data_IF_857780588168
#
_entry.id   IF_857780588168
#
_cell.length_a   1.000
_cell.length_b   1.000
_cell.length_c   1.000
_cell.angle_alpha   90.00
_cell.angle_beta   90.00
_cell.angle_gamma   90.00
#
_symmetry.space_group_name_H-M   'P 1'
#
loop_
_entity.id
_entity.type
_entity.pdbx_description
1 polymer ?
#
# COMPACT_ATOMS: atom_id res chain seq x y z
N UNK A 1 16.38 14.54 -5.55
CA UNK A 1 16.84 13.95 -4.69
C UNK A 1 17.49 12.60 -4.48
N UNK A 2 16.31 11.74 -5.15
CA UNK A 2 16.87 10.43 -5.08
C UNK A 2 17.25 10.11 -6.70
N UNK A 3 17.69 11.13 -7.35
CA UNK A 3 17.89 10.69 -8.86
C UNK A 3 18.56 9.22 -9.26
N UNK A 4 18.06 8.26 -9.87
CA UNK A 4 18.76 7.05 -10.43
C UNK A 4 19.19 6.35 -9.06
N UNK A 5 18.19 6.17 -7.49
CA UNK A 5 18.55 5.71 -6.71
C UNK A 5 17.91 4.07 -6.49
N UNK A 6 16.75 4.11 -7.73
CA UNK A 6 16.55 2.62 -8.04
C UNK A 6 15.98 2.42 -9.98
N UNK A 7 17.48 2.62 -10.02
CA UNK A 7 17.81 2.13 -11.76
C UNK A 7 17.90 0.79 -11.32
N UNK A 8 16.77 0.59 -12.33
CA UNK A 8 16.84 -0.95 -12.51
C UNK A 8 16.22 -2.06 -11.75
N UNK A 9 16.12 -1.57 -10.94
CA UNK A 9 14.59 -1.81 -9.29
C UNK A 9 13.19 -2.09 -9.61
N UNK A 10 12.76 -3.34 -9.40
CA UNK A 10 11.23 -3.52 -9.95
C UNK A 10 10.66 -3.12 -8.68
N UNK A 11 9.75 -2.46 -8.27
CA UNK A 11 8.71 -2.36 -7.51
C UNK A 11 7.35 -2.34 -7.67
N UNK A 12 6.76 -3.00 -6.82
CA UNK A 12 5.23 -3.80 -6.36
C UNK A 12 5.05 -2.63 -5.68
N UNK A 13 3.28 -1.83 -6.18
CA UNK A 13 3.07 -1.09 -5.22
C UNK A 13 1.50 -1.44 -5.41
N UNK A 14 0.70 -1.56 -3.90
CA UNK A 14 -0.81 -2.18 -4.02
C UNK A 14 -1.58 -0.58 -3.87
N UNK A 15 -2.89 -0.09 -4.13
CA UNK A 15 -3.72 0.60 -3.96
C UNK A 15 -2.78 2.35 -4.66
N UNK A 16 -2.07 2.11 -5.61
CA UNK A 16 -1.07 2.42 -6.49
C UNK A 16 -1.85 3.72 -7.41
N UNK A 17 -2.70 3.66 -7.51
CA UNK A 17 -3.91 4.66 -8.38
C UNK A 17 -4.39 6.13 -8.11
N UNK A 18 -4.19 6.11 -6.59
CA UNK A 18 -4.33 7.38 -6.11
C UNK A 18 -3.77 7.40 -4.41
N UNK A 19 -3.84 8.57 -3.95
CA UNK A 19 -3.41 8.78 -2.62
C UNK A 19 -1.88 8.88 -2.05
N UNK A 20 -1.39 8.27 -1.06
CA UNK A 20 -0.10 7.54 -0.93
C UNK A 20 0.24 7.00 -1.60
N UNK A 21 -0.29 5.89 -2.50
CA UNK A 21 0.30 5.14 -3.21
C UNK A 21 0.47 5.55 -4.55
N UNK A 22 -0.47 6.39 -5.27
CA UNK A 22 -0.08 7.15 -6.25
C UNK A 22 1.29 7.80 -6.39
N UNK A 23 1.42 8.42 -4.93
CA UNK A 23 2.66 9.51 -4.49
C UNK A 23 3.91 8.49 -4.56
N UNK A 24 3.89 7.63 -4.09
CA UNK A 24 5.18 6.54 -4.00
C UNK A 24 5.19 5.88 -5.24
N UNK A 25 4.52 5.52 -6.22
CA UNK A 25 4.53 4.98 -7.75
C UNK A 25 4.90 5.89 -8.42
N UNK A 26 4.41 7.40 -8.57
CA UNK A 26 5.64 8.63 -8.84
C UNK A 26 6.95 8.57 -8.43
N UNK A 27 7.50 8.67 -6.96
CA UNK A 27 8.51 8.73 -6.56
C UNK A 27 9.52 7.44 -6.99
N UNK A 28 9.25 6.64 -6.51
CA UNK A 28 10.05 5.43 -7.17
C UNK A 28 10.12 5.38 -8.85
N UNK A 29 8.98 6.01 -9.56
CA UNK A 29 9.73 6.16 -11.27
C UNK A 29 10.54 7.55 -11.48
N UNK A 30 9.91 8.62 -10.81
CA UNK A 30 11.49 9.53 -10.51
C UNK A 30 12.76 9.17 -10.21
N UNK A 31 12.62 8.21 -9.76
CA UNK A 31 13.74 7.81 -8.89
C UNK A 31 14.69 6.78 -9.88
N UNK A 32 13.59 6.16 -11.11
CA UNK A 32 14.35 5.51 -11.97
C UNK A 32 13.97 3.76 -11.94
N UNK A 33 13.33 3.60 -10.84
CA UNK A 33 12.32 2.28 -10.87
C UNK A 33 11.59 1.50 -11.84
N UNK A 34 11.41 0.68 -12.23
CA UNK A 34 10.15 -0.01 -13.12
C UNK A 34 9.28 -0.37 -12.42
N UNK A 35 8.14 0.38 -12.26
CA UNK A 35 6.77 -0.18 -11.26
C UNK A 35 5.87 -0.52 -11.80
N UNK A 36 5.16 -1.64 -11.09
CA UNK A 36 3.87 -2.43 -11.17
C UNK A 36 3.12 -1.57 -10.41
N UNK A 37 1.96 -1.07 -10.35
CA UNK A 37 0.92 -0.75 -9.17
C UNK A 37 -0.13 -1.59 -9.84
N UNK A 38 -1.11 -1.44 -8.50
CA UNK A 38 -2.92 -2.25 -8.52
C UNK A 38 -3.71 -1.14 -8.65
N UNK A 39 -4.63 -1.37 -8.60
CA UNK A 39 -5.91 -0.83 -8.23
C UNK A 39 -6.90 -1.74 -7.84
N UNK A 40 -7.94 -1.41 -8.06
CA UNK A 40 -9.54 -2.42 -7.11
C UNK A 40 -9.90 -2.42 -8.96
N UNK A 41 -9.82 -1.13 -9.23
CA UNK A 41 -10.86 -1.12 -10.35
C UNK A 41 -9.61 -0.48 -11.55
N UNK A 42 -10.34 -1.36 -12.98
CA UNK A 42 -9.46 -1.11 -14.80
C UNK A 42 -9.54 0.71 -14.31
N UNK A 43 -10.56 1.23 -14.47
CA UNK A 43 -10.29 2.89 -14.73
C UNK A 43 -9.79 3.46 -14.28
N UNK A 44 -9.75 3.24 -12.70
CA UNK A 44 -8.48 3.73 -11.85
C UNK A 44 -7.38 3.85 -12.18
N UNK A 45 -7.12 2.36 -12.17
CA UNK A 45 -5.99 2.07 -12.66
C UNK A 45 -5.28 2.44 -14.33
N UNK A 46 -6.11 2.71 -15.11
CA UNK A 46 -6.01 3.19 -16.42
C UNK A 46 -5.74 4.66 -16.46
N UNK A 47 -6.69 5.58 -15.71
CA UNK A 47 -6.54 6.90 -15.51
C UNK A 47 -5.40 7.34 -14.81
N UNK A 48 -4.56 6.57 -13.98
CA UNK A 48 -3.02 6.62 -12.56
C UNK A 48 -2.52 6.73 -14.15
N UNK A 49 -2.08 5.59 -14.99
CA UNK A 49 -1.11 4.82 -15.87
C UNK A 49 -0.97 6.26 -16.59
N UNK A 50 -2.17 6.73 -17.40
CA UNK A 50 -2.47 7.98 -18.14
C UNK A 50 -1.65 9.37 -17.75
N UNK A 51 -1.95 9.43 -16.73
CA UNK A 51 -1.10 10.50 -15.73
C UNK A 51 -0.11 10.51 -15.87
N UNK A 52 0.60 9.48 -15.25
CA UNK A 52 2.36 9.02 -15.12
C UNK A 52 2.39 9.12 -16.58
N UNK A 53 2.12 8.72 -17.64
CA UNK A 53 2.64 8.82 -18.97
C UNK A 53 2.80 9.73 -19.40
N UNK A 54 1.66 11.05 -18.77
CA UNK A 54 1.54 12.41 -18.99
C UNK A 54 2.93 12.97 -18.38
N UNK A 55 3.45 13.01 -17.60
CA UNK A 55 4.82 13.54 -16.59
C UNK A 55 6.13 13.18 -17.26
N UNK A 56 6.35 11.47 -18.00
CA UNK A 56 7.20 11.26 -17.69
C UNK A 56 6.99 10.00 -19.24
N UNK A 57 6.56 9.58 -20.63
CA UNK A 57 6.29 8.62 -21.71
C UNK A 57 7.27 8.00 -21.62
N UNK A 58 8.74 7.77 -20.64
CA UNK A 58 9.54 6.61 -20.54
C UNK A 58 9.39 5.89 -19.54
N UNK A 59 8.40 6.25 -18.96
CA UNK A 59 8.62 5.41 -17.86
C UNK A 59 8.01 3.91 -17.52
N UNK A 60 8.67 3.11 -17.04
CA UNK A 60 8.75 1.95 -16.85
C UNK A 60 7.76 1.16 -16.09
N UNK A 61 6.25 1.51 -16.33
CA UNK A 61 5.28 1.40 -15.45
C UNK A 61 3.92 0.48 -16.33
N UNK A 62 3.53 -0.26 -15.11
CA UNK A 62 1.90 -1.24 -15.64
C UNK A 62 1.20 -1.40 -14.53
N UNK A 63 0.43 -1.25 -14.73
CA UNK A 63 -0.82 -1.72 -13.94
C UNK A 63 -1.91 -2.71 -14.14
N UNK A 64 -2.38 -3.10 -12.94
CA UNK A 64 -3.32 -4.62 -13.39
C UNK A 64 -4.31 -3.76 -12.07
N UNK A 65 -5.80 -4.54 -12.89
CA UNK A 65 -6.62 -4.10 -11.21
C UNK A 65 -6.75 -5.92 -10.75
N UNK A 66 -6.72 -5.80 -9.43
CA UNK A 66 -6.46 -7.25 -8.61
C UNK A 66 -7.43 -7.11 -7.89
N UNK A 67 -7.65 -8.47 -7.24
CA UNK A 67 -8.62 -8.23 -5.77
C UNK A 67 -7.34 -9.12 -5.13
N UNK A 68 -6.51 -8.36 -3.79
CA UNK A 68 -5.62 -8.99 -3.09
C UNK A 68 -6.15 -9.91 -2.32
N UNK A 69 -7.14 -10.76 -2.19
CA UNK A 69 -8.15 -11.60 -1.78
C UNK A 69 -8.15 -13.37 -2.17
N UNK A 70 -7.83 -12.78 -4.07
CA UNK A 70 -7.57 -13.94 -4.22
C UNK A 70 -6.18 -14.13 -4.81
N UNK A 71 -5.98 -15.16 -4.23
CA UNK A 71 -4.58 -15.90 -4.13
C UNK A 71 -3.82 -16.37 -5.19
N UNK A 72 -4.97 -16.90 -6.01
CA UNK A 72 -4.51 -17.27 -7.80
C UNK A 72 -4.08 -15.87 -8.63
N UNK A 73 -4.67 -15.03 -8.48
CA UNK A 73 -4.76 -13.83 -8.91
C UNK A 73 -3.36 -13.09 -9.15
N UNK A 74 -2.91 -13.27 -7.36
CA UNK A 74 -1.99 -12.41 -6.65
C UNK A 74 -0.67 -13.47 -7.03
N UNK A 75 -0.74 -14.85 -7.54
CA UNK A 75 0.30 -16.27 -7.64
C UNK A 75 0.96 -15.04 -9.37
N UNK A 76 -0.09 -15.15 -10.34
CA UNK A 76 -0.21 -15.13 -11.42
C UNK A 76 0.67 -13.92 -11.73
N UNK A 77 0.16 -12.87 -10.82
CA UNK A 77 1.13 -11.40 -10.78
C UNK A 77 2.18 -11.72 -10.97
N UNK A 78 2.61 -12.24 -10.09
CA UNK A 78 4.49 -12.33 -9.73
C UNK A 78 4.92 -13.09 -10.31
N UNK A 79 4.18 -14.30 -11.65
CA UNK A 79 4.81 -14.29 -12.47
C UNK A 79 4.86 -13.63 -13.70
N UNK A 80 4.03 -12.88 -13.97
CA UNK A 80 3.98 -11.85 -14.82
C UNK A 80 4.96 -10.65 -14.76
N UNK A 81 5.21 -10.88 -13.54
CA UNK A 81 6.19 -9.68 -13.07
C UNK A 81 7.73 -9.92 -13.43
N UNK A 82 7.60 -11.36 -12.91
CA UNK A 82 8.85 -12.16 -13.03
C UNK A 82 9.22 -12.57 -14.34
N UNK A 83 8.46 -12.82 -15.42
CA UNK A 83 8.62 -13.10 -16.84
C UNK A 83 9.11 -11.37 -17.31
N UNK A 84 8.35 -10.59 -16.79
CA UNK A 84 9.11 -9.28 -17.70
C UNK A 84 10.15 -7.98 -17.41
N UNK A 85 10.58 -8.81 -16.05
CA UNK A 85 11.48 -7.67 -15.70
C UNK A 85 12.66 -8.92 -14.72
N UNK A 86 11.98 -10.00 -14.76
CA UNK A 86 13.67 -11.06 -13.76
C UNK A 86 13.56 -10.70 -12.57
N UNK A 87 13.02 -10.09 -12.01
CA UNK A 87 13.53 -9.53 -10.40
C UNK A 87 11.92 -9.03 -9.94
N UNK A 88 12.04 -9.11 -8.53
CA UNK A 88 11.68 -7.83 -7.90
C UNK A 88 11.96 -7.56 -6.36
N UNK A 89 12.42 -6.19 -6.43
CA UNK A 89 13.58 -5.81 -4.95
C UNK A 89 12.09 -4.96 -4.39
N UNK A 90 11.32 -4.60 -4.18
CA UNK A 90 10.38 -4.08 -3.08
C UNK A 90 9.06 -3.85 -3.60
N UNK A 91 8.52 -4.48 -2.36
CA UNK A 91 6.89 -4.09 -2.15
C UNK A 91 6.52 -3.69 -1.07
N UNK A 92 5.14 -2.19 -2.00
CA UNK A 92 4.60 -1.64 -0.77
C UNK A 92 3.37 -1.89 -0.96
N UNK A 93 2.92 -2.59 0.42
CA UNK A 93 1.69 -2.80 0.86
C UNK A 93 0.72 -1.48 1.42
N UNK A 94 -0.07 -0.96 0.51
CA UNK A 94 -0.24 0.33 0.57
C UNK A 94 -1.86 0.07 0.64
N UNK A 95 -2.43 -0.69 -0.70
CA UNK A 95 -4.09 -1.02 -0.51
C UNK A 95 -4.91 -1.08 1.00
N UNK A 96 -5.69 -0.52 1.20
CA UNK A 96 -6.64 -0.62 2.09
C UNK A 96 -7.82 0.51 2.22
N UNK A 97 -8.87 -0.13 2.85
CA UNK A 97 -10.11 0.50 3.33
C UNK A 97 -10.43 0.31 4.75
N UNK A 98 -10.91 1.45 4.88
CA UNK A 98 -11.93 1.49 6.50
C UNK A 98 -13.21 1.34 6.34
N UNK A 99 -13.90 1.72 8.20
CA UNK A 99 -15.08 1.38 8.20
C UNK A 99 -14.96 2.33 9.36
N UNK A 100 -16.32 2.78 9.09
CA UNK A 100 -16.58 4.08 10.43
C UNK A 100 -17.79 3.67 10.80
N UNK A 101 -18.35 2.24 11.01
CA UNK A 101 -19.46 1.93 11.76
C UNK A 101 -19.42 1.74 13.17
N UNK A 102 -20.13 2.35 13.88
CA UNK A 102 -20.11 2.22 15.51
C UNK A 102 -20.11 0.68 15.97
N UNK A 103 -19.16 0.20 17.04
CA UNK A 103 -19.47 -1.29 17.17
C UNK A 103 -20.73 -1.84 17.02
N UNK A 104 -21.84 -1.42 17.88
CA UNK A 104 -22.56 -1.92 18.08
C UNK A 104 -23.53 -1.98 17.15
N UNK A 105 -23.26 -1.39 16.07
CA UNK A 105 -24.20 -1.50 14.35
C UNK A 105 -23.22 -2.48 13.38
N UNK A 106 -22.10 -2.39 13.89
CA UNK A 106 -21.21 -3.08 12.80
C UNK A 106 -21.36 -4.13 12.53
N UNK A 107 -22.03 -4.42 10.89
CA UNK A 107 -22.05 -5.84 10.54
C UNK A 107 -21.15 -6.54 10.22
N UNK A 108 -21.13 -8.28 10.33
CA UNK A 108 -19.84 -8.78 10.21
C UNK A 108 -19.30 -8.96 8.85
N UNK A 109 -19.94 -8.81 7.99
CA UNK A 109 -19.83 -8.33 6.56
C UNK A 109 -18.86 -7.15 6.18
N UNK A 110 -19.01 -6.25 7.05
CA UNK A 110 -18.15 -4.81 7.12
C UNK A 110 -16.36 -5.45 7.57
N UNK A 111 -16.67 -5.81 8.97
CA UNK A 111 -15.58 -6.46 9.47
C UNK A 111 -14.49 -7.54 8.59
N UNK A 112 -15.09 -8.34 7.98
CA UNK A 112 -14.62 -8.69 6.91
C UNK A 112 -14.44 -8.63 5.83
N UNK A 113 -14.71 -7.12 5.56
CA UNK A 113 -14.51 -6.28 4.43
C UNK A 113 -13.09 -5.83 4.56
N UNK A 114 -12.91 -5.11 5.66
CA UNK A 114 -11.56 -4.25 6.11
C UNK A 114 -10.90 -5.47 6.19
N UNK A 115 -11.22 -5.90 7.69
CA UNK A 115 -9.98 -7.65 7.77
C UNK A 115 -9.34 -8.13 6.50
N UNK A 116 -10.59 -8.64 5.49
CA UNK A 116 -9.68 -9.30 4.14
C UNK A 116 -9.13 -8.23 3.20
N UNK A 117 -8.94 -7.09 3.18
CA UNK A 117 -8.38 -6.16 2.52
C UNK A 117 -7.44 -5.98 3.09
N UNK A 118 -7.39 -5.23 4.68
CA UNK A 118 -6.24 -4.60 5.12
C UNK A 118 -5.18 -5.57 5.84
N UNK A 119 -5.61 -7.01 5.68
CA UNK A 119 -5.08 -8.15 6.89
C UNK A 119 -4.31 -9.09 5.72
N UNK A 120 -5.40 -10.40 5.31
CA UNK A 120 -4.89 -11.32 4.45
C UNK A 120 -4.61 -10.48 3.15
N UNK A 121 -5.00 -9.34 2.38
CA UNK A 121 -4.16 -8.83 1.63
C UNK A 121 -2.61 -8.81 1.23
N UNK A 122 -1.99 -8.01 2.48
CA UNK A 122 -0.79 -7.90 2.43
C UNK A 122 -0.29 -9.15 2.95
N UNK A 123 -0.87 -10.16 3.89
CA UNK A 123 -0.56 -11.31 3.79
C UNK A 123 -0.08 -12.14 2.41
N UNK A 124 -1.07 -12.54 2.06
CA UNK A 124 -0.92 -12.97 0.25
C UNK A 124 0.12 -12.28 -0.33
N UNK A 125 0.00 -10.77 -0.30
CA UNK A 125 1.11 -10.13 -1.18
C UNK A 125 2.60 -10.41 -0.59
N UNK A 126 3.10 -10.31 0.53
CA UNK A 126 3.96 -10.50 1.36
C UNK A 126 4.44 -11.99 1.18
N UNK A 127 3.43 -13.02 1.17
CA UNK A 127 3.65 -14.57 0.96
C UNK A 127 4.42 -14.85 -0.09
N UNK A 128 3.67 -14.09 -1.63
CA UNK A 128 4.64 -14.33 -2.70
C UNK A 128 5.50 -13.70 -2.77
N UNK A 129 5.65 -12.47 -2.60
CA UNK A 129 6.65 -11.60 -2.87
C UNK A 129 8.42 -12.18 -2.21
N UNK A 130 8.19 -13.19 -0.94
CA UNK A 130 9.22 -13.40 -0.14
C UNK A 130 10.35 -13.85 -0.91
N UNK A 131 10.17 -15.41 -1.95
CA UNK A 131 10.55 -15.84 -2.57
C UNK A 131 11.72 -15.16 -3.32
N UNK A 132 11.10 -14.36 -4.01
CA UNK A 132 11.68 -13.24 -4.97
C UNK A 132 12.62 -12.43 -4.28
N UNK A 133 11.95 -11.23 -3.43
CA UNK A 133 12.70 -10.84 -2.55
C UNK A 133 14.14 -11.31 -1.81
N UNK A 134 14.16 -12.28 -1.04
CA UNK A 134 15.07 -12.97 -0.78
C UNK A 134 16.36 -13.04 -1.98
N UNK A 135 16.18 -13.69 -3.09
CA UNK A 135 16.47 -13.24 -3.86
C UNK A 135 17.87 -12.13 -4.25
N UNK A 136 16.85 -10.76 -4.34
CA UNK A 136 17.62 -9.45 -4.36
C UNK A 136 17.81 -8.85 -3.58
N UNK A 137 17.90 -9.66 -1.76
CA UNK A 137 17.78 -8.87 -0.60
C UNK A 137 17.47 -7.34 -0.45
N UNK A 138 15.81 -8.09 -0.93
CA UNK A 138 14.89 -6.91 -1.32
C UNK A 138 14.13 -6.03 0.09
N UNK A 139 12.88 -5.55 0.02
CA UNK A 139 12.48 -5.29 1.02
C UNK A 139 11.06 -4.75 1.29
N UNK A 140 10.11 -5.04 1.54
CA UNK A 140 8.83 -4.36 2.04
C UNK A 140 8.62 -3.30 3.25
N UNK A 141 7.42 -2.98 2.78
CA UNK A 141 6.91 -1.54 3.11
C UNK A 141 5.61 -1.34 3.66
N UNK A 142 5.02 -1.64 4.37
CA UNK A 142 3.63 -1.82 4.64
C UNK A 142 3.35 -0.38 5.23
N UNK A 143 2.10 0.52 4.70
CA UNK A 143 1.55 1.24 5.41
C UNK A 143 0.32 0.98 6.37
N UNK A 144 0.98 1.00 7.27
CA UNK A 144 -0.20 1.27 8.73
C UNK A 144 -0.89 2.66 8.75
N UNK A 145 -0.74 2.69 9.95
CA UNK A 145 -1.74 3.70 10.37
C UNK A 145 -1.45 3.97 11.94
N UNK A 146 -1.41 5.36 12.31
CA UNK A 146 -1.28 5.85 13.62
C UNK A 146 -2.60 5.09 14.10
N UNK A 147 -3.69 4.96 13.98
CA UNK A 147 -5.03 4.35 14.36
C UNK A 147 -4.57 2.71 14.81
N UNK A 148 -3.34 1.94 14.11
CA UNK A 148 -3.29 0.78 14.60
C UNK A 148 -2.34 0.94 16.07
N UNK A 149 -1.67 2.08 16.35
CA UNK A 149 -0.88 2.32 17.65
C UNK A 149 -1.44 2.69 18.68
N UNK A 150 -2.32 3.77 18.54
CA UNK A 150 -3.37 4.66 18.99
C UNK A 150 -4.81 4.13 19.78
N UNK A 151 -5.05 3.85 18.50
CA UNK A 151 -6.86 3.37 18.16
C UNK A 151 -7.34 4.33 17.55
N UNK A 152 -8.68 4.60 17.35
CA UNK A 152 -9.32 5.62 16.31
C UNK A 152 -11.03 5.56 16.37
N UNK A 153 -11.64 6.60 16.65
CA UNK A 153 -12.59 6.57 17.08
C UNK A 153 -13.53 6.40 15.86
N UNK A 154 -12.72 6.31 14.69
CA UNK A 154 -13.73 5.90 13.58
C UNK A 154 -13.89 4.07 13.07
N UNK A 155 -14.63 3.77 14.19
CA UNK A 155 -15.14 2.29 13.60
C UNK A 155 -13.81 0.89 14.45
N UNK A 156 -14.20 0.03 14.51
CA UNK A 156 -13.13 -0.74 15.15
C UNK A 156 -12.38 -1.64 14.28
N UNK A 157 -12.59 -2.21 13.04
CA UNK A 157 -12.10 -3.17 12.38
C UNK A 157 -11.03 -2.36 11.46
N UNK A 158 -10.67 -1.23 11.11
CA UNK A 158 -9.55 -0.52 10.51
C UNK A 158 -8.49 -0.67 11.69
N UNK A 159 -8.53 0.03 12.95
CA UNK A 159 -7.71 0.20 13.55
C UNK A 159 -7.10 -1.45 14.26
N UNK A 160 -8.20 -2.21 14.48
CA UNK A 160 -7.74 -3.39 14.64
C UNK A 160 -6.52 -4.12 13.26
N UNK A 161 -7.48 -4.03 12.21
CA UNK A 161 -6.36 -4.18 10.97
C UNK A 161 -4.69 -3.94 10.64
N UNK A 162 -4.88 -2.49 11.31
CA UNK A 162 -3.88 -1.42 11.01
C UNK A 162 -2.48 -2.07 12.36
N UNK A 163 -3.34 -2.25 13.16
CA UNK A 163 -2.24 -3.51 14.33
C UNK A 163 -2.12 -4.34 13.95
N UNK A 164 -2.73 -5.16 13.22
CA UNK A 164 -2.15 -6.67 13.09
C UNK A 164 -1.28 -6.76 11.67
N UNK A 165 -1.41 -5.78 11.40
CA UNK A 165 -0.09 -5.16 9.89
C UNK A 165 1.25 -4.90 10.74
N UNK A 166 1.25 -4.03 11.64
CA UNK A 166 1.96 -3.97 12.41
C UNK A 166 2.91 -5.10 12.80
N UNK A 167 2.29 -5.98 13.70
CA UNK A 167 2.34 -7.09 13.72
C UNK A 167 3.08 -8.17 12.69
N UNK A 168 1.96 -8.08 11.80
CA UNK A 168 2.44 -9.01 10.50
C UNK A 168 4.27 -8.26 10.08
N UNK A 169 4.24 -7.01 9.91
CA UNK A 169 5.75 -6.56 9.74
C UNK A 169 6.76 -7.35 10.63
N UNK A 170 6.53 -6.98 12.31
CA UNK A 170 7.84 -7.13 12.87
C UNK A 170 8.14 -9.26 13.18
N UNK A 171 7.14 -9.82 12.34
CA UNK A 171 7.23 -10.78 12.71
C UNK A 171 7.72 -11.37 11.60
N UNK A 172 7.34 -11.16 10.05
CA UNK A 172 8.05 -10.79 8.42
C UNK A 172 9.80 -10.84 8.78
N UNK A 173 9.89 -9.59 9.26
CA UNK A 173 11.26 -9.31 9.52
C UNK A 173 11.90 -10.37 10.34
N UNK A 174 11.59 -10.38 11.26
CA UNK A 174 12.52 -11.47 12.47
C UNK A 174 12.97 -12.97 11.20
N UNK A 175 11.58 -13.32 10.73
CA UNK A 175 11.49 -14.70 10.10
C UNK A 175 12.58 -14.66 8.74
N UNK A 176 12.67 -13.44 8.04
CA UNK A 176 13.64 -13.00 6.59
C UNK A 176 15.08 -12.24 7.08
N UNK A 177 15.24 -11.81 8.13
CA UNK A 177 16.15 -10.75 8.57
C UNK A 177 17.79 -11.28 8.12
N UNK A 178 17.78 -12.95 8.64
CA UNK A 178 18.98 -13.77 7.98
C UNK A 178 19.09 -14.54 6.74
N UNK A 179 18.02 -13.75 5.71
CA UNK A 179 18.00 -13.56 4.37
C UNK A 179 18.27 -12.51 3.81
N UNK A 180 18.49 -11.41 4.30
CA UNK A 180 18.61 -10.21 4.33
C UNK A 180 17.39 -9.55 3.62
N UNK A 181 15.83 -9.83 3.40
CA UNK A 181 14.88 -9.27 3.31
C UNK A 181 14.81 -8.08 4.46
N UNK A 182 14.54 -6.80 4.27
CA UNK A 182 13.78 -5.56 5.35
C UNK A 182 12.66 -5.90 5.11
N UNK A 183 12.09 -5.80 6.45
CA UNK A 183 10.42 -5.52 6.24
C UNK A 183 10.01 -4.25 7.52
N UNK A 184 9.41 -2.65 6.55
CA UNK A 184 8.95 -2.28 7.89
C UNK A 184 7.87 -1.28 7.57
N UNK A 185 6.85 -0.83 8.51
CA UNK A 185 5.95 -0.23 8.81
C UNK A 185 5.51 0.87 8.56
N UNK A 186 4.96 1.51 8.26
CA UNK A 186 5.07 3.33 7.80
C UNK A 186 3.43 3.70 9.12
N UNK A 187 3.42 4.53 9.63
CA UNK A 187 2.15 4.69 10.67
C UNK A 187 1.77 6.41 10.05
N UNK A 188 1.33 6.13 8.72
CA UNK A 188 0.73 7.93 8.45
C UNK A 188 -0.38 8.43 9.47
N UNK A 189 -0.65 9.23 10.05
CA UNK A 189 -1.87 10.36 10.57
C UNK A 189 -2.66 10.49 9.63
N UNK A 190 -3.16 11.73 9.53
CA UNK A 190 -4.14 12.43 8.88
C UNK A 190 -3.22 12.95 7.61
N UNK A 191 -3.15 12.44 6.22
CA UNK A 191 -2.93 12.67 5.10
C UNK A 191 -3.78 13.39 4.40
N UNK A 192 -3.87 14.31 3.88
CA UNK A 192 -4.54 14.61 2.52
C UNK A 192 -4.83 14.14 1.14
N UNK A 193 -5.60 13.43 1.51
CA UNK A 193 -6.30 12.50 0.35
C UNK A 193 -7.94 12.05 0.05
N UNK A 194 -7.74 12.05 -1.31
CA UNK A 194 -9.04 12.22 -1.25
C UNK A 194 -9.81 10.86 -0.34
N UNK A 195 -9.47 9.97 0.24
CA UNK A 195 -10.08 8.95 0.79
C UNK A 195 -10.15 9.63 2.31
N UNK A 196 -9.53 10.11 3.02
CA UNK A 196 -9.11 11.09 4.01
C UNK A 196 -10.95 12.07 3.50
N UNK A 197 -10.47 12.96 3.18
CA UNK A 197 -11.70 14.10 2.65
C UNK A 197 -12.88 13.04 2.83
N UNK A 198 -13.10 12.13 2.11
CA UNK A 198 -14.44 11.07 2.17
C UNK A 198 -15.24 10.53 3.19
N UNK A 199 -13.97 10.23 4.10
CA UNK A 199 -14.60 9.39 5.67
C UNK A 199 -14.47 10.71 6.96
N UNK A 200 -14.22 11.93 6.81
CA UNK A 200 -13.92 13.03 7.91
C UNK A 200 -14.13 14.49 6.88
N UNK A 201 -14.99 14.46 6.24
CA UNK A 201 -15.71 15.81 5.74
C UNK A 201 -15.63 17.12 6.63
N UNK A 202 -15.77 16.55 7.97
CA UNK A 202 -16.43 17.62 9.16
C UNK A 202 -14.79 18.26 9.77
N UNK A 203 -13.89 17.49 9.43
CA UNK A 203 -12.74 18.17 10.14
C UNK A 203 -12.08 19.29 9.20
N UNK A 204 -12.35 19.25 7.54
CA UNK A 204 -12.24 20.32 6.56
C UNK A 204 -13.20 21.88 6.51
N UNK A 205 -14.35 21.71 7.16
CA UNK A 205 -15.44 22.75 7.33
C UNK A 205 -15.22 23.24 8.49
N UNK A 206 -14.73 23.19 9.48
CA UNK A 206 -14.80 24.28 11.11
C UNK A 206 -13.25 25.65 10.29
N UNK A 207 -13.17 26.58 10.44
CA UNK A 207 -11.90 27.63 10.17
C UNK A 207 -10.85 27.40 11.19
N UNK A 208 -10.85 25.94 12.13
CA UNK A 208 -9.89 25.49 13.30
C UNK A 208 -9.05 24.48 12.16
N UNK A 209 -8.48 25.36 11.34
CA UNK A 209 -7.28 24.39 10.29
C UNK A 209 -5.91 24.57 10.81
N UNK A 210 -5.90 24.71 12.04
CA UNK A 210 -4.59 25.13 12.92
C UNK A 210 -4.32 23.84 14.08
N UNK A 211 -5.03 22.74 13.83
CA UNK A 211 -4.53 21.33 14.71
C UNK A 211 -3.44 20.60 14.73
N UNK A 212 -3.28 20.28 13.50
CA UNK A 212 -2.76 19.81 12.46
C UNK A 212 -0.87 19.86 11.85
N UNK A 213 -0.64 21.53 12.10
CA UNK A 213 0.59 21.90 11.17
C UNK A 213 1.24 22.43 11.91
N UNK A 214 1.73 21.56 13.51
CA UNK A 214 2.73 21.84 14.27
C UNK A 214 3.47 21.33 14.89
N UNK A 215 3.39 20.10 14.71
CA UNK A 215 4.18 18.82 14.57
C UNK A 215 4.62 17.85 13.66
N UNK A 216 5.80 18.33 12.70
CA UNK A 216 6.70 17.70 11.91
C UNK A 216 7.57 18.78 11.92
#
# INVERSE_FOLDING_TARGET
>A
MFENEFKGKVVLVTGGSRGIGFAAVKGFLAAGAKVYFLSHYEETGAKALAALKEINPDYEVMTKAIDLCDYKAVQELYKEIIAKWGRLDVLVNNAGTDNSTWLTKLKQSEWDAVCNLNMKGPYTMMKYAIPHLVKTKGCIVNTASVAGVYGCPTGLPYPASKAALIAMTKSVAYSFANKGVRVNAVAPGVVNTMQFISVMPWIFHSDDRLYFSKTA
#
